data_IF_303486739248
#
_entry.id   IF_303486739248
#
_cell.length_a   1.000
_cell.length_b   1.000
_cell.length_c   1.000
_cell.angle_alpha   90.00
_cell.angle_beta   90.00
_cell.angle_gamma   90.00
#
_symmetry.space_group_name_H-M   'P 1'
#
loop_
_entity.id
_entity.type
_entity.pdbx_description
1 polymer ?
#
# COMPACT_ATOMS: atom_id res chain seq x y z
N UNK A 1 -8.46 -33.88 -0.28
CA UNK A 1 -7.74 -32.67 -0.14
C UNK A 1 -7.95 -32.18 -1.84
N UNK A 2 -8.53 -30.85 -1.97
CA UNK A 2 -8.31 -30.27 -3.57
C UNK A 2 -7.57 -29.67 -3.46
N UNK A 3 -6.26 -29.47 -4.20
CA UNK A 3 -5.47 -28.38 -4.71
C UNK A 3 -5.57 -27.15 -5.06
N UNK A 4 -5.76 -26.04 -4.77
CA UNK A 4 -6.30 -25.09 -4.69
C UNK A 4 -5.95 -24.62 -6.05
N UNK A 5 -6.71 -24.55 -7.26
CA UNK A 5 -6.14 -24.01 -8.37
C UNK A 5 -5.92 -22.29 -8.73
N UNK A 6 -4.64 -22.23 -8.56
CA UNK A 6 -4.02 -21.01 -8.46
C UNK A 6 -3.54 -20.46 -9.94
N UNK A 7 -4.36 -19.61 -10.44
CA UNK A 7 -3.97 -18.76 -11.56
C UNK A 7 -4.09 -17.32 -10.91
N UNK A 8 -3.45 -17.00 -10.75
CA UNK A 8 -2.87 -15.52 -11.19
C UNK A 8 -4.12 -14.79 -10.18
N UNK A 9 -4.05 -14.48 -9.22
CA UNK A 9 -4.03 -12.73 -8.56
C UNK A 9 -4.00 -11.70 -9.07
N UNK A 10 -4.54 -11.42 -10.50
CA UNK A 10 -4.93 -10.45 -11.68
C UNK A 10 -5.77 -9.44 -10.66
N UNK A 11 -6.90 -9.03 -10.22
CA UNK A 11 -7.62 -8.20 -9.92
C UNK A 11 -7.58 -7.67 -8.53
N UNK A 12 -7.04 -8.69 -7.80
CA UNK A 12 -6.99 -8.37 -6.46
C UNK A 12 -7.06 -7.01 -5.84
N UNK A 13 -5.45 -6.64 -6.45
CA UNK A 13 -5.12 -5.58 -5.68
C UNK A 13 -5.74 -4.24 -6.10
N UNK A 14 -6.14 -4.08 -7.21
CA UNK A 14 -7.09 -3.17 -7.94
C UNK A 14 -8.89 -3.14 -7.47
N UNK A 15 -9.23 -4.18 -6.95
CA UNK A 15 -10.17 -4.42 -6.05
C UNK A 15 -10.00 -3.16 -5.14
N UNK A 16 -8.87 -3.88 -4.03
CA UNK A 16 -8.84 -3.58 -2.62
C UNK A 16 -8.62 -1.93 -2.86
N UNK A 17 -8.30 -1.52 -4.24
CA UNK A 17 -7.51 0.03 -4.24
C UNK A 17 -8.80 0.92 -3.98
N UNK A 18 -9.58 -0.06 -5.09
CA UNK A 18 -11.38 0.67 -5.04
C UNK A 18 -12.16 0.67 -4.14
N UNK A 19 -12.25 -0.34 -3.19
CA UNK A 19 -12.55 -0.39 -1.33
C UNK A 19 -11.85 0.77 -0.72
N UNK A 20 -10.48 0.86 -1.21
CA UNK A 20 -10.16 2.10 0.14
C UNK A 20 -10.75 3.75 -0.46
N UNK A 21 -10.71 3.57 -2.01
CA UNK A 21 -11.33 4.88 -2.88
C UNK A 21 -12.54 5.37 -2.52
N UNK A 22 -13.52 4.34 -1.88
CA UNK A 22 -15.18 4.81 -1.68
C UNK A 22 -15.45 4.55 -0.39
N UNK A 23 -14.12 3.69 0.60
CA UNK A 23 -14.26 4.40 2.02
C UNK A 23 -13.94 5.72 2.14
N UNK A 24 -12.74 6.19 1.86
CA UNK A 24 -11.85 7.12 1.76
C UNK A 24 -13.03 8.63 1.29
N UNK A 25 -14.08 8.03 0.34
CA UNK A 25 -15.14 9.26 -0.56
C UNK A 25 -14.48 9.59 -1.47
N UNK A 26 -13.28 8.96 -1.96
CA UNK A 26 -12.53 9.51 -3.14
C UNK A 26 -13.07 9.05 -4.79
N UNK A 27 -13.59 9.77 -5.73
CA UNK A 27 -14.30 9.64 -6.68
C UNK A 27 -13.51 8.39 -7.66
N UNK A 28 -14.37 7.29 -7.84
CA UNK A 28 -14.26 6.35 -8.49
C UNK A 28 -15.33 6.35 -9.86
N UNK A 29 -14.62 6.68 -10.96
CA UNK A 29 -15.31 6.65 -12.24
C UNK A 29 -16.31 5.53 -12.65
N UNK A 30 -17.27 5.37 -13.22
CA UNK A 30 -18.30 5.01 -13.51
C UNK A 30 -17.83 3.12 -14.20
N UNK A 31 -16.60 3.95 -14.80
CA UNK A 31 -15.77 2.99 -16.05
C UNK A 31 -15.30 1.80 -15.53
N UNK A 32 -14.79 2.12 -13.92
CA UNK A 32 -14.32 1.01 -13.22
C UNK A 32 -15.87 -0.15 -12.54
N UNK A 33 -16.57 0.19 -12.21
CA UNK A 33 -17.83 -0.11 -12.07
C UNK A 33 -18.27 -1.32 -13.26
N UNK A 34 -18.16 -0.46 -14.27
CA UNK A 34 -18.92 -1.33 -15.48
C UNK A 34 -18.36 -2.28 -15.62
N UNK A 35 -16.54 -1.75 -16.04
CA UNK A 35 -15.33 -3.11 -16.11
C UNK A 35 -15.40 -4.48 -15.36
N UNK A 36 -15.90 -3.99 -13.91
CA UNK A 36 -16.04 -4.94 -12.94
C UNK A 36 -17.38 -5.76 -12.81
N UNK A 37 -17.97 -5.06 -13.79
CA UNK A 37 -19.49 -5.95 -13.88
C UNK A 37 -19.35 -6.84 -14.84
N UNK A 38 -18.97 -6.81 -15.93
CA UNK A 38 -18.00 -7.17 -17.01
C UNK A 38 -17.26 -8.49 -16.78
N UNK A 39 -16.30 -8.72 -15.73
CA UNK A 39 -15.26 -9.39 -14.58
C UNK A 39 -16.67 -10.34 -14.26
N UNK A 40 -17.27 -9.73 -13.64
CA UNK A 40 -18.38 -10.80 -12.63
C UNK A 40 -19.27 -11.50 -13.61
N UNK A 41 -19.56 -11.02 -14.72
CA UNK A 41 -20.27 -12.03 -16.12
C UNK A 41 -19.29 -12.94 -16.52
N UNK A 42 -18.11 -12.63 -16.54
CA UNK A 42 -17.07 -13.67 -16.72
C UNK A 42 -16.76 -14.69 -16.17
N UNK A 43 -16.77 -14.54 -14.83
CA UNK A 43 -17.05 -15.39 -13.15
C UNK A 43 -18.18 -16.38 -13.22
N UNK A 44 -19.00 -15.63 -13.35
CA UNK A 44 -20.57 -16.25 -13.17
C UNK A 44 -20.66 -17.55 -15.03
N UNK A 45 -20.22 -17.41 -15.87
CA UNK A 45 -19.74 -17.78 -16.92
C UNK A 45 -18.91 -19.21 -16.65
N UNK A 46 -17.77 -18.79 -16.31
CA UNK A 46 -16.74 -19.86 -15.91
C UNK A 46 -17.07 -20.64 -14.90
N UNK A 47 -17.61 -20.36 -13.94
CA UNK A 47 -18.12 -21.19 -12.86
C UNK A 47 -20.04 -21.66 -13.23
N UNK A 48 -20.59 -21.73 -14.11
CA UNK A 48 -21.65 -22.31 -15.01
C UNK A 48 -21.76 -23.69 -14.53
N UNK A 49 -22.62 -23.99 -13.62
CA UNK A 49 -22.99 -25.53 -12.92
C UNK A 49 -23.72 -26.24 -13.88
N UNK A 50 -23.11 -27.58 -13.89
CA UNK A 50 -24.01 -28.69 -14.68
C UNK A 50 -25.15 -29.05 -13.81
N UNK A 51 -26.11 -29.64 -13.91
CA UNK A 51 -27.24 -29.90 -13.23
C UNK A 51 -26.40 -30.92 -11.99
N UNK A 52 -26.89 -31.46 -11.29
CA UNK A 52 -26.27 -32.51 -9.92
C UNK A 52 -27.15 -33.67 -10.60
N UNK A 53 -25.86 -35.10 -10.62
CA UNK A 53 -26.56 -36.13 -11.00
C UNK A 53 -27.96 -36.69 -10.50
N UNK A 54 -28.92 -37.24 -11.32
CA UNK A 54 -30.27 -37.45 -10.98
C UNK A 54 -29.78 -38.54 -10.05
N UNK A 55 -30.64 -38.40 -8.56
CA UNK A 55 -31.13 -39.49 -7.97
C UNK A 55 -32.03 -40.53 -7.96
N UNK A 56 -32.38 -41.16 -6.94
CA UNK A 56 -33.94 -42.61 -7.68
C UNK A 56 -34.97 -41.61 -7.53
N UNK A 57 -35.11 -40.42 -6.88
CA UNK A 57 -36.56 -39.65 -7.38
C UNK A 57 -36.42 -38.96 -8.35
N UNK A 58 -35.42 -38.66 -8.98
CA UNK A 58 -35.64 -37.93 -10.48
C UNK A 58 -35.82 -38.73 -11.31
N UNK A 59 -36.10 -40.30 -11.23
CA UNK A 59 -36.45 -41.11 -12.62
C UNK A 59 -38.05 -40.93 -12.96
N UNK A 60 -38.15 -40.79 -13.76
CA UNK A 60 -39.49 -40.78 -14.49
C UNK A 60 -40.44 -41.98 -14.82
N UNK A 61 -41.24 -41.69 -15.02
CA UNK A 61 -42.68 -42.96 -15.10
C UNK A 61 -42.80 -43.76 -16.12
N UNK A 62 -42.22 -43.12 -17.02
CA UNK A 62 -42.01 -42.97 -18.81
C UNK A 62 -40.61 -43.44 -19.56
N UNK A 63 -40.44 -44.13 -20.35
CA UNK A 63 -39.38 -44.13 -21.38
C UNK A 63 -39.37 -42.93 -22.40
N UNK A 64 -40.65 -42.27 -22.69
CA UNK A 64 -40.60 -41.50 -23.41
C UNK A 64 -39.86 -39.53 -22.41
N UNK A 65 -40.41 -39.50 -21.18
CA UNK A 65 -40.52 -38.73 -20.17
C UNK A 65 -38.71 -38.79 -19.74
N UNK A 66 -38.05 -40.33 -20.11
CA UNK A 66 -36.62 -39.95 -19.67
C UNK A 66 -35.79 -39.74 -20.70
N UNK A 67 -36.43 -40.16 -22.28
CA UNK A 67 -35.63 -39.47 -23.15
C UNK A 67 -35.72 -38.05 -23.24
N UNK A 68 -36.67 -37.49 -23.14
CA UNK A 68 -36.87 -35.43 -22.91
C UNK A 68 -35.63 -35.61 -21.84
N UNK A 69 -36.09 -36.11 -20.94
CA UNK A 69 -35.42 -35.35 -19.54
C UNK A 69 -33.53 -35.88 -19.77
N UNK A 70 -33.28 -36.75 -20.59
CA UNK A 70 -31.73 -36.88 -20.91
C UNK A 70 -31.53 -35.92 -21.89
N UNK A 71 -31.76 -35.68 -22.84
CA UNK A 71 -31.75 -34.68 -24.21
C UNK A 71 -31.72 -33.07 -23.41
N UNK A 72 -32.79 -33.16 -22.45
CA UNK A 72 -32.37 -31.54 -21.80
C UNK A 72 -31.18 -31.49 -20.76
N UNK A 73 -31.23 -32.91 -20.02
CA UNK A 73 -29.69 -32.70 -19.26
C UNK A 73 -28.42 -32.78 -20.28
N UNK A 74 -28.58 -32.94 -21.54
CA UNK A 74 -27.35 -33.21 -22.25
C UNK A 74 -27.29 -31.79 -23.19
N UNK A 75 -28.48 -30.61 -23.15
CA UNK A 75 -28.26 -29.35 -23.58
C UNK A 75 -27.64 -28.83 -22.68
N UNK A 76 -27.96 -28.90 -21.15
CA UNK A 76 -27.67 -27.88 -20.28
C UNK A 76 -25.88 -28.30 -20.08
N UNK A 77 -25.82 -29.27 -19.92
CA UNK A 77 -24.38 -29.50 -19.97
C UNK A 77 -23.50 -28.78 -20.99
N UNK A 78 -23.73 -28.87 -22.34
CA UNK A 78 -23.01 -28.59 -23.56
C UNK A 78 -23.12 -26.80 -23.41
N UNK A 79 -24.10 -26.47 -22.61
CA UNK A 79 -24.14 -25.01 -22.56
C UNK A 79 -23.20 -24.74 -21.92
N UNK A 80 -23.22 -25.20 -20.29
CA UNK A 80 -22.37 -25.04 -19.57
C UNK A 80 -20.57 -25.22 -19.58
N UNK A 81 -20.36 -25.99 -20.81
CA UNK A 81 -19.72 -26.34 -21.05
C UNK A 81 -18.84 -25.10 -22.25
N UNK A 82 -19.42 -25.14 -22.66
CA UNK A 82 -19.91 -23.80 -23.77
C UNK A 82 -19.41 -22.62 -23.11
N UNK A 83 -20.01 -22.23 -21.86
CA UNK A 83 -19.95 -20.97 -21.31
C UNK A 83 -18.73 -20.93 -20.18
N UNK A 84 -18.35 -22.15 -19.77
CA UNK A 84 -16.56 -22.32 -19.26
C UNK A 84 -15.94 -21.89 -20.20
N UNK A 85 -15.69 -22.76 -21.84
CA UNK A 85 -14.85 -22.49 -22.61
C UNK A 85 -15.11 -20.82 -22.63
N UNK A 86 -15.64 -20.69 -23.76
CA UNK A 86 -15.91 -19.06 -24.03
C UNK A 86 -15.55 -17.95 -22.94
N UNK A 87 -16.12 -18.18 -21.67
CA UNK A 87 -15.42 -17.42 -20.66
C UNK A 87 -14.23 -17.34 -20.54
N UNK A 88 -13.52 -18.17 -20.61
CA UNK A 88 -11.46 -18.26 -20.40
C UNK A 88 -11.50 -17.26 -21.68
N UNK A 89 -11.80 -17.24 -22.70
CA UNK A 89 -11.08 -15.96 -23.64
C UNK A 89 -11.46 -14.96 -23.29
N UNK A 90 -12.12 -14.31 -22.28
CA UNK A 90 -12.41 -12.94 -21.72
C UNK A 90 -11.64 -12.74 -20.71
N UNK A 91 -11.45 -13.47 -20.10
CA UNK A 91 -10.74 -13.15 -18.64
C UNK A 91 -9.44 -12.58 -18.29
N UNK A 92 -8.44 -12.66 -19.35
CA UNK A 92 -7.68 -11.71 -19.32
C UNK A 92 -7.52 -10.36 -20.22
N UNK A 93 -8.02 -10.39 -21.10
CA UNK A 93 -8.39 -8.82 -21.38
C UNK A 93 -9.31 -8.04 -20.46
N UNK A 94 -10.47 -8.23 -19.92
CA UNK A 94 -10.97 -7.55 -19.09
C UNK A 94 -10.61 -7.23 -17.43
N UNK A 95 -9.76 -8.66 -17.35
CA UNK A 95 -8.65 -8.15 -15.59
C UNK A 95 -7.13 -6.88 -16.53
N UNK A 96 -6.85 -7.08 -17.73
CA UNK A 96 -6.17 -6.57 -17.73
C UNK A 96 -6.30 -4.66 -18.06
N UNK A 97 -7.69 -4.66 -18.59
CA UNK A 97 -8.36 -3.82 -18.72
C UNK A 97 -8.90 -2.74 -17.70
N UNK A 98 -9.26 -3.71 -16.30
CA UNK A 98 -9.97 -3.19 -14.98
C UNK A 98 -8.54 -2.88 -14.27
N UNK A 99 -7.70 -3.53 -14.54
CA UNK A 99 -6.45 -3.21 -13.71
C UNK A 99 -5.48 -1.66 -14.04
N UNK A 100 -5.37 -1.45 -15.67
CA UNK A 100 -5.33 -0.34 -15.94
C UNK A 100 -5.77 0.70 -15.84
N UNK A 101 -7.36 0.53 -15.89
CA UNK A 101 -8.18 2.33 -15.33
C UNK A 101 -7.55 1.97 -13.99
N UNK A 102 -7.68 1.10 -12.79
CA UNK A 102 -7.70 1.50 -11.77
C UNK A 102 -6.37 1.88 -11.40
N UNK A 103 -4.78 1.83 -11.77
CA UNK A 103 -3.80 2.05 -12.23
C UNK A 103 -3.90 3.97 -12.45
N UNK A 104 -4.83 3.81 -13.79
CA UNK A 104 -4.63 5.21 -14.08
C UNK A 104 -5.13 6.57 -13.01
N UNK A 105 -5.74 5.95 -11.69
CA UNK A 105 -6.77 6.93 -11.20
C UNK A 105 -5.96 6.79 -9.91
N UNK A 106 -5.26 5.60 -9.40
CA UNK A 106 -4.34 5.63 -8.28
C UNK A 106 -3.95 7.51 -8.28
N UNK A 107 -2.81 8.03 -8.93
CA UNK A 107 -1.81 8.80 -8.49
C UNK A 107 -2.97 10.34 -8.06
N UNK A 108 -4.74 10.05 -8.88
CA UNK A 108 -5.14 11.35 -8.09
C UNK A 108 -5.86 10.90 -7.03
N UNK A 109 -6.09 9.68 -6.54
CA UNK A 109 -6.60 9.22 -5.60
C UNK A 109 -5.69 9.15 -4.00
N UNK A 110 -4.21 8.40 -4.54
CA UNK A 110 -2.92 9.51 -3.06
C UNK A 110 -3.27 10.71 -2.96
N UNK A 111 -2.93 11.57 -4.23
CA UNK A 111 -3.19 13.23 -4.07
C UNK A 111 -4.22 13.42 -3.22
N UNK A 112 -5.23 12.86 -3.15
CA UNK A 112 -6.44 13.09 -2.56
C UNK A 112 -6.52 12.99 -0.83
N UNK A 113 -5.58 11.78 -0.40
CA UNK A 113 -5.25 11.30 0.78
C UNK A 113 -4.04 12.93 1.36
N UNK A 114 -3.78 13.80 0.56
CA UNK A 114 -2.96 14.85 1.53
C UNK A 114 -3.73 16.01 2.13
N UNK A 115 -4.74 15.98 2.23
CA UNK A 115 -5.57 17.18 3.17
C UNK A 115 -6.13 16.55 4.38
N UNK A 116 -6.26 14.88 4.38
CA UNK A 116 -6.60 14.62 5.62
C UNK A 116 -5.64 14.09 6.31
N UNK A 117 -4.07 13.48 5.63
CA UNK A 117 -2.67 13.19 6.59
C UNK A 117 -2.02 14.93 6.83
N UNK A 118 -2.27 15.93 6.15
CA UNK A 118 -1.95 17.38 7.00
C UNK A 118 -3.11 17.87 7.64
N UNK A 119 -3.88 17.42 8.07
CA UNK A 119 -4.99 17.67 9.24
C UNK A 119 -4.52 16.58 10.04
N UNK A 120 -4.18 15.76 10.01
CA UNK A 120 -4.15 14.65 11.40
C UNK A 120 -2.45 15.17 11.48
N UNK A 121 -1.45 15.24 11.27
CA UNK A 121 -0.49 15.36 11.11
C UNK A 121 -0.42 16.87 12.15
N UNK A 122 -1.16 17.64 11.47
CA UNK A 122 -1.56 19.08 12.38
C UNK A 122 -1.74 19.06 13.56
N UNK A 123 -2.58 17.83 14.11
CA UNK A 123 -3.32 16.98 14.95
C UNK A 123 -2.12 17.36 16.16
N UNK A 124 -1.23 16.44 15.29
CA UNK A 124 -0.14 15.07 16.18
C UNK A 124 0.58 16.23 16.62
N UNK A 125 1.16 17.17 15.68
CA UNK A 125 2.14 18.57 16.47
C UNK A 125 1.63 18.95 17.40
N UNK A 126 0.16 19.41 16.92
CA UNK A 126 -0.43 20.44 18.46
C UNK A 126 -0.12 19.99 19.98
N UNK A 127 -0.28 18.07 19.93
CA UNK A 127 -0.07 17.59 21.28
C UNK A 127 1.27 17.14 21.66
N UNK A 128 2.22 16.76 20.56
CA UNK A 128 3.68 17.18 20.72
C UNK A 128 4.23 17.84 21.50
N UNK A 129 3.95 19.38 21.17
CA UNK A 129 4.18 20.43 22.33
C UNK A 129 3.86 20.61 23.92
N UNK A 130 2.93 19.64 23.84
CA UNK A 130 2.28 19.23 25.30
C UNK A 130 2.81 18.13 26.27
N UNK A 131 3.19 17.14 25.15
CA UNK A 131 3.73 16.38 26.27
C UNK A 131 5.28 15.91 26.12
N UNK A 132 5.36 15.04 26.90
CA UNK A 132 7.24 15.59 27.70
C UNK A 132 8.16 14.89 26.65
N UNK A 133 9.29 15.08 26.43
CA UNK A 133 10.28 14.91 25.72
C UNK A 133 10.41 13.16 25.52
N UNK A 134 10.57 12.57 26.65
CA UNK A 134 10.39 10.96 26.81
C UNK A 134 8.58 10.67 26.80
N UNK A 135 9.10 9.58 25.37
CA UNK A 135 7.10 9.40 25.24
C UNK A 135 7.22 7.76 25.71
N UNK A 136 8.07 7.13 27.02
CA UNK A 136 7.96 5.73 27.38
C UNK A 136 6.91 6.29 28.25
N UNK A 137 5.89 5.17 27.45
CA UNK A 137 4.45 5.07 28.27
C UNK A 137 4.62 4.48 29.89
N UNK A 138 5.20 3.79 30.34
CA UNK A 138 5.83 3.33 31.76
C UNK A 138 5.90 4.65 32.18
N UNK A 139 6.79 5.52 31.94
CA UNK A 139 7.37 6.76 32.86
C UNK A 139 6.22 7.79 32.74
N UNK A 140 4.77 7.91 32.10
CA UNK A 140 4.03 8.99 32.06
C UNK A 140 3.43 8.71 33.13
N UNK A 141 3.36 10.18 33.83
CA UNK A 141 2.24 9.97 34.87
C UNK A 141 0.99 10.22 34.06
N UNK A 142 -0.08 8.77 34.41
CA UNK A 142 -1.38 8.59 33.72
C UNK A 142 -2.35 9.36 34.72
N UNK A 143 -1.82 10.19 35.87
CA UNK A 143 -2.67 10.43 36.47
C UNK A 143 -2.67 12.15 36.45
N UNK A 144 -2.32 12.59 35.56
CA UNK A 144 -1.70 14.02 35.29
C UNK A 144 -3.00 14.69 33.91
N UNK A 145 -3.99 15.70 34.02
CA UNK A 145 -4.69 16.00 32.83
C UNK A 145 -3.94 16.26 31.98
N UNK A 146 -2.80 17.00 31.85
CA UNK A 146 -2.07 17.75 31.08
C UNK A 146 -1.11 16.70 30.20
N UNK A 147 -0.96 15.01 30.57
CA UNK A 147 -0.46 14.22 29.86
C UNK A 147 -1.13 13.56 29.46
N UNK A 148 -2.76 12.84 30.13
CA UNK A 148 -3.37 12.08 29.34
C UNK A 148 -4.24 12.65 28.45
N UNK A 149 -4.40 13.83 28.77
CA UNK A 149 -5.57 14.44 27.78
C UNK A 149 -5.28 14.91 26.27
N UNK A 150 -3.63 15.28 25.99
CA UNK A 150 -3.00 15.37 25.08
C UNK A 150 -2.60 13.60 24.22
N UNK A 151 -2.34 13.01 25.09
CA UNK A 151 -2.00 11.87 24.91
C UNK A 151 -3.04 10.95 23.76
N UNK A 152 -4.62 10.98 24.69
CA UNK A 152 -5.76 10.38 23.95
C UNK A 152 -5.97 11.07 22.56
N UNK A 153 -5.93 12.66 22.59
CA UNK A 153 -5.79 13.19 21.37
C UNK A 153 -4.86 12.89 20.15
N UNK A 154 -3.18 12.45 20.28
CA UNK A 154 -2.40 11.80 19.80
C UNK A 154 -2.53 10.86 19.32
N UNK A 155 -3.21 9.58 20.22
CA UNK A 155 -3.51 8.28 20.12
C UNK A 155 -4.60 8.69 18.96
N UNK A 156 -5.52 8.71 18.79
CA UNK A 156 -6.90 8.72 18.09
C UNK A 156 -6.29 9.67 16.66
N UNK A 157 -5.47 10.84 16.34
CA UNK A 157 -4.79 10.94 15.19
C UNK A 157 -3.99 10.21 14.94
N UNK A 158 -3.16 9.41 15.47
CA UNK A 158 -2.04 8.23 15.23
C UNK A 158 -2.83 7.05 15.02
N UNK A 159 -3.73 6.54 15.41
CA UNK A 159 -4.09 5.72 14.48
C UNK A 159 -4.85 5.86 13.43
N UNK A 160 -5.48 7.03 13.00
CA UNK A 160 -5.99 7.34 11.43
C UNK A 160 -4.81 7.79 11.11
N UNK A 161 -3.60 7.73 11.21
CA UNK A 161 -2.63 8.37 10.22
C UNK A 161 -2.35 6.95 9.89
N UNK A 162 -2.14 6.15 10.54
CA UNK A 162 -1.72 4.28 10.41
C UNK A 162 -2.68 3.61 9.27
N UNK A 163 -4.09 3.98 9.53
CA UNK A 163 -5.01 3.86 8.76
C UNK A 163 -4.40 4.60 7.35
N UNK A 164 -4.64 5.56 7.38
CA UNK A 164 -4.08 6.64 6.23
C UNK A 164 -3.10 5.86 5.29
N UNK A 165 -2.29 5.62 6.44
CA UNK A 165 -1.10 5.35 5.32
C UNK A 165 -1.40 3.47 4.97
N UNK A 166 -1.92 2.66 5.59
CA UNK A 166 -1.87 1.49 4.92
C UNK A 166 -3.16 1.74 3.89
N UNK A 167 -3.92 2.71 3.68
CA UNK A 167 -4.72 2.69 2.26
C UNK A 167 -3.74 3.28 1.30
N UNK A 168 -3.25 4.19 1.23
CA UNK A 168 -2.29 4.87 0.77
C UNK A 168 -1.10 3.45 0.15
N UNK A 169 -0.88 3.06 0.75
CA UNK A 169 -0.37 1.80 0.48
C UNK A 169 -1.20 0.49 -0.47
N UNK A 170 -2.47 0.43 0.04
CA UNK A 170 -3.10 -0.63 -0.78
C UNK A 170 -3.10 -0.13 -2.30
N UNK A 171 -3.41 1.78 -2.08
CA UNK A 171 -3.47 2.44 -3.44
C UNK A 171 -2.21 2.04 -4.51
N UNK A 172 -1.90 2.13 -4.00
CA UNK A 172 0.04 2.21 -4.07
C UNK A 172 0.46 1.01 -4.94
N UNK A 173 0.07 -0.42 -4.16
CA UNK A 173 0.42 -1.73 -4.63
C UNK A 173 -0.67 -1.92 -5.58
N UNK A 174 -1.85 -1.38 -6.15
CA UNK A 174 -2.37 -1.58 -7.43
C UNK A 174 -1.76 -0.87 -8.31
N UNK A 175 -1.17 0.46 -7.97
CA UNK A 175 -0.52 0.39 -9.06
C UNK A 175 0.73 0.31 -9.79
N UNK A 176 1.65 -0.86 -8.79
CA UNK A 176 3.15 -1.34 -8.96
C UNK A 176 4.08 -0.26 -8.07
N UNK A 177 3.44 0.68 -7.74
CA UNK A 177 4.63 1.59 -6.97
C UNK A 177 4.62 1.33 -5.47
N UNK A 178 5.87 2.28 -5.25
CA UNK A 178 6.51 1.81 -3.52
C UNK A 178 6.38 0.54 -3.05
N UNK A 179 7.33 -0.05 -3.78
CA UNK A 179 8.24 -0.94 -3.45
C UNK A 179 9.50 -0.99 -3.18
N UNK A 180 10.20 -1.69 -2.01
CA UNK A 180 11.62 -1.39 -1.71
C UNK A 180 12.03 -1.24 -0.20
N UNK A 181 12.58 -0.97 -0.06
CA UNK A 181 13.47 -1.18 1.48
C UNK A 181 12.57 -0.12 1.94
N UNK A 182 12.02 -0.36 3.38
CA UNK A 182 11.96 1.20 4.02
C UNK A 182 10.62 1.75 3.50
N UNK A 183 10.13 1.16 2.57
CA UNK A 183 9.12 1.86 1.57
C UNK A 183 7.56 2.71 2.91
N UNK A 184 7.43 1.65 3.48
CA UNK A 184 6.08 2.41 4.31
C UNK A 184 7.10 3.97 5.57
N UNK A 185 8.45 3.84 5.69
CA UNK A 185 9.07 5.11 5.76
C UNK A 185 8.73 6.11 5.06
N UNK A 186 9.19 6.07 3.93
CA UNK A 186 9.05 7.23 2.79
C UNK A 186 8.43 7.33 2.38
N UNK A 187 7.12 6.61 2.41
CA UNK A 187 5.43 6.91 2.33
C UNK A 187 5.13 7.99 3.05
N UNK A 188 5.24 8.12 4.35
CA UNK A 188 5.18 9.05 5.17
C UNK A 188 6.15 10.32 5.87
N UNK A 189 7.18 9.86 5.35
CA UNK A 189 8.45 10.73 5.68
C UNK A 189 9.68 11.34 4.48
N UNK A 190 10.06 12.12 4.59
CA UNK A 190 11.12 12.35 3.88
C UNK A 190 12.17 13.47 4.60
N UNK A 191 13.94 12.85 3.88
CA UNK A 191 14.42 13.90 4.73
C UNK A 191 14.56 15.37 4.76
N UNK A 192 14.68 16.29 5.81
CA UNK A 192 14.58 17.52 6.41
C UNK A 192 15.26 18.00 5.63
N UNK A 193 17.16 17.79 5.51
CA UNK A 193 17.71 18.22 4.50
C UNK A 193 17.76 17.85 3.54
N UNK A 194 18.36 17.34 2.33
CA UNK A 194 19.07 16.61 1.26
C UNK A 194 20.39 16.56 1.66
N UNK A 195 21.17 15.32 1.69
CA UNK A 195 22.31 15.51 2.05
C UNK A 195 23.23 16.25 0.79
N UNK A 196 24.30 16.91 1.47
CA UNK A 196 25.34 17.68 1.01
C UNK A 196 26.85 17.06 1.51
N UNK A 197 27.92 17.85 0.69
CA UNK A 197 29.24 17.03 1.06
C UNK A 197 29.54 17.00 2.79
N UNK A 198 28.95 18.54 3.33
CA UNK A 198 29.32 18.57 4.44
C UNK A 198 28.32 18.01 5.70
N UNK A 199 27.60 16.55 5.19
CA UNK A 199 26.47 15.88 5.83
C UNK A 199 27.07 14.85 5.70
N UNK A 200 27.86 14.54 4.43
CA UNK A 200 29.22 13.43 4.19
C UNK A 200 30.12 13.20 5.44
N UNK A 201 30.76 14.24 4.97
CA UNK A 201 32.06 14.39 5.79
C UNK A 201 31.80 14.72 7.29
N UNK A 202 30.84 15.07 7.54
CA UNK A 202 30.61 15.59 8.80
C UNK A 202 29.65 13.94 9.28
N UNK A 203 29.53 13.19 8.90
CA UNK A 203 28.80 11.64 8.89
C UNK A 203 27.26 11.62 9.56
N UNK A 204 26.76 12.45 9.25
CA UNK A 204 25.34 13.28 9.71
C UNK A 204 24.10 11.89 9.68
N UNK A 205 24.81 10.80 8.44
CA UNK A 205 24.12 9.61 8.44
C UNK A 205 24.53 8.79 9.47
N UNK A 206 26.01 8.32 10.03
CA UNK A 206 25.93 7.39 11.13
C UNK A 206 25.54 8.25 12.55
N UNK A 207 25.63 9.77 12.72
CA UNK A 207 25.31 9.92 13.89
C UNK A 207 24.48 10.58 14.35
N UNK A 208 23.18 10.81 13.39
CA UNK A 208 22.40 11.64 13.58
C UNK A 208 21.03 10.58 12.79
N UNK A 209 21.08 10.73 11.06
CA UNK A 209 19.88 10.35 10.32
C UNK A 209 19.93 8.54 10.46
N UNK A 210 21.16 8.10 10.73
CA UNK A 210 20.68 6.37 10.61
C UNK A 210 20.33 5.82 11.94
N UNK A 211 20.75 6.49 13.47
CA UNK A 211 19.67 6.24 14.57
C UNK A 211 18.16 6.96 14.62
N UNK A 212 17.84 8.05 13.74
CA UNK A 212 16.14 8.60 13.93
C UNK A 212 15.56 7.17 12.93
N UNK A 213 16.22 6.70 11.98
CA UNK A 213 15.35 5.60 11.25
C UNK A 213 15.62 4.52 12.25
N UNK A 214 16.63 4.38 12.73
CA UNK A 214 15.99 2.77 13.66
C UNK A 214 15.40 3.09 14.70
N UNK A 215 15.07 3.79 15.23
CA UNK A 215 14.47 4.29 16.50
C UNK A 215 12.80 4.37 15.99
N UNK A 216 12.58 4.73 14.61
CA UNK A 216 11.51 5.12 13.89
C UNK A 216 10.79 3.30 13.76
N UNK A 217 11.70 2.71 13.60
CA UNK A 217 11.88 1.22 13.31
C UNK A 217 10.94 0.38 14.59
N UNK A 218 12.26 0.73 15.39
CA UNK A 218 11.86 0.69 16.33
C UNK A 218 10.42 0.57 17.14
N UNK A 219 9.69 1.79 16.95
CA UNK A 219 8.71 2.24 17.32
C UNK A 219 7.19 1.77 16.55
N UNK A 220 7.35 0.57 15.83
CA UNK A 220 6.96 -0.01 14.41
C UNK A 220 5.54 -0.29 15.66
N UNK A 221 5.38 -0.95 17.01
CA UNK A 221 4.65 -1.55 17.64
C UNK A 221 3.99 0.03 18.85
N UNK A 222 4.42 0.97 18.52
CA UNK A 222 3.92 2.23 19.21
C UNK A 222 3.12 3.27 18.79
N UNK A 223 2.19 3.18 17.86
CA UNK A 223 1.92 3.72 17.13
C UNK A 223 2.03 5.67 17.27
N UNK A 224 1.74 5.57 18.28
CA UNK A 224 2.00 6.85 19.05
C UNK A 224 2.91 7.82 19.08
N UNK A 225 3.61 6.68 20.07
CA UNK A 225 5.24 7.48 20.01
C UNK A 225 5.98 7.63 19.01
N UNK A 226 5.71 6.40 17.86
CA UNK A 226 6.39 6.60 16.65
C UNK A 226 6.51 8.16 15.87
N UNK A 227 4.42 7.99 15.82
CA UNK A 227 4.13 9.53 15.30
C UNK A 227 4.97 10.90 15.93
N UNK A 228 4.41 11.10 17.39
CA UNK A 228 5.66 11.38 17.68
C UNK A 228 6.85 12.10 17.77
N UNK A 229 7.55 10.91 17.77
CA UNK A 229 8.85 10.79 17.53
C UNK A 229 9.08 11.41 16.19
N UNK A 230 8.18 10.91 14.75
CA UNK A 230 8.48 11.53 13.89
C UNK A 230 8.45 13.19 13.41
N UNK A 231 7.33 13.71 14.22
CA UNK A 231 6.92 14.84 14.77
C UNK A 231 7.97 15.80 15.18
N UNK A 232 8.75 15.44 16.13
CA UNK A 232 9.78 16.05 16.68
C UNK A 232 11.56 15.50 16.04
N UNK A 233 11.11 14.74 15.15
CA UNK A 233 12.57 14.72 14.44
C UNK A 233 13.10 15.97 13.55
N UNK A 234 14.27 16.19 13.95
CA UNK A 234 14.77 17.39 13.32
C UNK A 234 15.62 17.08 11.95
N UNK A 235 15.55 15.84 11.71
CA UNK A 235 16.32 14.94 10.29
C UNK A 235 15.27 14.40 9.31
N UNK A 236 13.63 14.07 9.86
CA UNK A 236 12.70 13.65 9.19
C UNK A 236 11.72 14.56 9.17
N UNK A 237 11.13 15.07 8.05
CA UNK A 237 10.00 15.92 7.77
C UNK A 237 8.68 14.76 7.23
N UNK A 238 7.36 15.25 8.33
CA UNK A 238 6.64 14.20 7.84
C UNK A 238 5.89 14.92 6.23
N UNK A 239 5.63 13.85 5.59
CA UNK A 239 5.02 14.27 4.64
C UNK A 239 4.42 13.15 3.80
N UNK A 240 3.21 12.74 3.48
CA UNK A 240 2.70 11.84 2.32
C UNK A 240 3.37 11.96 1.11
N UNK A 241 3.93 10.63 0.86
CA UNK A 241 4.18 10.83 -1.02
C UNK A 241 3.52 10.69 -1.78
N UNK A 242 4.23 11.89 -2.68
CA UNK A 242 3.22 12.03 -3.83
C UNK A 242 3.22 10.63 -4.68
N UNK A 243 2.53 10.49 -5.86
CA UNK A 243 2.79 8.93 -6.49
C UNK A 243 4.23 9.08 -7.05
N UNK A 244 4.39 7.51 -6.90
CA UNK A 244 6.00 7.52 -7.13
C UNK A 244 7.16 8.00 -6.18
N UNK A 245 6.91 9.07 -5.39
CA UNK A 245 7.90 9.93 -4.54
C UNK A 245 8.72 8.74 -3.78
N UNK A 246 7.94 7.70 -3.01
CA UNK A 246 8.80 6.74 -2.52
C UNK A 246 9.89 6.28 -2.96
N UNK A 247 10.08 5.79 -4.06
CA UNK A 247 10.87 5.40 -4.97
C UNK A 247 12.41 6.51 -5.30
N UNK A 248 11.91 7.83 -5.15
CA UNK A 248 12.76 9.01 -5.25
C UNK A 248 13.50 9.06 -4.27
N UNK A 249 12.57 8.83 -2.75
CA UNK A 249 12.98 9.30 -1.28
C UNK A 249 13.82 8.33 -1.25
N UNK A 250 13.93 7.12 -1.27
CA UNK A 250 14.67 5.95 -1.08
C UNK A 250 16.37 6.34 -1.95
N UNK A 251 15.83 6.37 -3.45
CA UNK A 251 17.26 6.77 -3.87
C UNK A 251 18.10 7.84 -3.78
N UNK A 252 17.34 8.70 -2.89
CA UNK A 252 17.79 9.94 -1.82
C UNK A 252 19.42 9.17 -0.66
N UNK A 253 18.34 8.40 -0.33
CA UNK A 253 19.06 7.36 0.69
C UNK A 253 20.08 6.34 -0.04
N UNK A 254 20.17 5.82 -1.20
CA UNK A 254 20.81 5.10 -1.33
C UNK A 254 22.44 5.52 -1.75
N UNK A 255 22.19 6.73 -2.56
CA UNK A 255 23.04 7.56 -2.94
C UNK A 255 23.96 8.39 -1.79
N UNK A 256 22.82 8.90 -0.83
CA UNK A 256 23.85 9.26 0.67
C UNK A 256 24.52 7.79 0.83
N UNK A 257 24.03 6.72 1.41
CA UNK A 257 25.11 5.41 1.48
C UNK A 257 26.62 5.37 0.70
N UNK A 258 26.31 5.56 -0.92
CA UNK A 258 27.34 5.10 -1.59
C UNK A 258 28.06 6.43 -1.16
N UNK A 259 27.80 8.14 -1.28
CA UNK A 259 28.49 8.66 -1.05
C UNK A 259 29.24 8.86 0.07
N UNK A 260 28.93 8.41 1.16
CA UNK A 260 29.54 7.83 2.65
C UNK A 260 30.44 6.59 2.53
N UNK A 261 30.39 5.68 1.59
CA UNK A 261 31.36 4.69 1.27
C UNK A 261 32.39 5.00 0.36
N UNK A 262 32.64 6.23 -0.79
CA UNK A 262 33.74 6.26 -0.75
C UNK A 262 34.29 7.15 0.26
N UNK A 263 33.97 7.77 0.72
CA UNK A 263 34.82 8.63 2.04
C UNK A 263 35.57 7.88 3.13
N UNK A 264 34.75 6.83 3.31
CA UNK A 264 35.51 6.06 4.54
C UNK A 264 36.31 4.66 3.40
N UNK A 265 35.82 4.61 2.37
CA UNK A 265 36.68 3.34 1.62
C UNK A 265 38.24 3.67 0.46
N UNK A 266 37.79 5.09 0.08
CA UNK A 266 38.49 5.66 -0.77
C UNK A 266 40.51 6.20 -0.32
N UNK A 267 41.43 5.87 -0.40
CA UNK A 267 42.52 6.57 -0.05
C UNK A 267 42.42 7.97 -1.37
N UNK A 268 41.38 8.11 -1.84
CA UNK A 268 41.77 9.43 -2.46
C UNK A 268 41.99 11.05 -1.43
N UNK A 269 42.49 12.19 -2.13
CA UNK A 269 42.85 13.55 -1.23
C UNK A 269 41.74 13.77 -1.29
N UNK A 270 41.28 14.58 -0.21
CA UNK A 270 40.13 15.48 0.16
C UNK A 270 39.17 16.00 -0.99
N UNK A 271 40.12 16.49 -1.83
CA UNK A 271 39.54 16.99 -2.91
C UNK A 271 38.99 16.39 -4.22
N UNK A 272 39.93 15.02 -4.49
CA UNK A 272 39.26 14.20 -5.34
C UNK A 272 37.62 13.39 -4.31
N UNK A 273 38.11 13.00 -2.91
CA UNK A 273 36.74 12.60 -2.27
C UNK A 273 35.28 13.90 -2.53
N UNK A 274 35.88 14.67 -2.10
CA UNK A 274 34.89 15.69 -2.25
C UNK A 274 34.20 16.26 -3.59
N UNK A 275 34.69 15.79 -4.29
CA UNK A 275 34.33 16.01 -6.34
C UNK A 275 33.31 14.66 -6.22
N UNK A 276 33.80 13.42 -6.36
CA UNK A 276 33.58 11.71 -5.99
C UNK A 276 32.04 11.71 -5.34
N UNK A 277 32.05 12.62 -3.94
CA UNK A 277 31.18 12.56 -3.02
C UNK A 277 30.14 13.26 -4.26
N UNK A 278 30.32 14.63 -4.75
CA UNK A 278 29.04 15.56 -5.51
C UNK A 278 29.06 14.81 -6.52
N UNK A 279 29.19 14.10 -7.11
CA UNK A 279 29.00 13.10 -8.39
C UNK A 279 27.99 11.74 -7.81
N UNK A 280 28.38 11.25 -6.61
CA UNK A 280 27.50 10.48 -6.33
C UNK A 280 26.24 10.52 -5.53
N UNK A 281 25.87 11.94 -5.23
CA UNK A 281 24.64 13.08 -4.49
C UNK A 281 23.81 12.95 -5.92
N UNK A 282 24.58 13.50 -6.89
CA UNK A 282 23.46 14.35 -7.95
C UNK A 282 23.13 13.13 -8.76
N UNK A 283 23.70 11.85 -8.54
CA UNK A 283 23.14 10.68 -9.90
C UNK A 283 23.38 10.40 -10.72
#
# INVERSE_FOLDING_TARGET
>A
MTTPIDFGHDTARAQAAVKVAERRKLPVPQAIYDTAGMWQVVMDAAHARVPDKPGRDDVPATAEELAALIEERAHQHRIAAALRYVSADFKEPISSRYNQLVREHVPGWIAGLQTDFLALTKKLTAQEKKLPANLDRERLDWRDPKVTGPWEMAESAAIALDQLVADRQIMARAANQDLGRDADLWAVAKLAKEPDNDAVFGHQLRDHVGPAIREVKELRHQPVSRWLYLARSPHLELSLAAPREVKQRQQVMDRWHDAVQIVMGSGLSHQQAKQAVTTALQG
#
